data_IF_249342558380
#
_entry.id   IF_249342558380
#
_cell.length_a   1.000
_cell.length_b   1.000
_cell.length_c   1.000
_cell.angle_alpha   90.00
_cell.angle_beta   90.00
_cell.angle_gamma   90.00
#
_symmetry.space_group_name_H-M   'P 1'
#
loop_
_entity.id
_entity.type
_entity.pdbx_description
1 polymer ?
#
# COMPACT_ATOMS: atom_id res chain seq x y z
N UNK A 1 -31.15 -12.61 -57.97
CA UNK A 1 -30.36 -12.65 -56.89
C UNK A 1 -31.18 -14.07 -56.20
N UNK A 2 -30.24 -15.36 -56.20
CA UNK A 2 -30.54 -16.72 -55.90
C UNK A 2 -30.98 -17.04 -54.64
N UNK A 3 -32.33 -17.17 -53.74
CA UNK A 3 -32.28 -17.77 -52.31
C UNK A 3 -31.21 -19.21 -51.96
N UNK A 4 -30.30 -18.17 -50.30
CA UNK A 4 -29.19 -19.32 -49.92
C UNK A 4 -30.17 -21.01 -49.30
N UNK A 5 -29.70 -21.47 -50.24
CA UNK A 5 -30.66 -22.79 -49.68
C UNK A 5 -30.04 -23.53 -48.09
N UNK A 6 -31.31 -23.37 -47.73
CA UNK A 6 -31.61 -23.54 -45.97
C UNK A 6 -31.75 -25.17 -45.66
N UNK A 7 -30.94 -26.14 -45.12
CA UNK A 7 -31.14 -26.75 -44.64
C UNK A 7 -31.11 -27.16 -43.22
N UNK A 8 -31.90 -27.95 -42.38
CA UNK A 8 -32.95 -28.49 -40.84
C UNK A 8 -31.46 -29.67 -40.85
N UNK A 9 -31.15 -29.06 -39.15
CA UNK A 9 -30.24 -30.49 -38.58
C UNK A 9 -31.19 -30.21 -37.34
N UNK A 10 -31.12 -31.99 -36.88
CA UNK A 10 -32.18 -32.38 -35.75
C UNK A 10 -31.06 -32.35 -34.66
N UNK A 11 -30.86 -31.62 -33.58
CA UNK A 11 -30.33 -31.43 -32.39
C UNK A 11 -30.56 -32.77 -31.30
N UNK A 12 -29.52 -32.96 -30.63
CA UNK A 12 -29.44 -33.81 -29.48
C UNK A 12 -30.65 -34.08 -28.77
N UNK A 13 -31.74 -32.94 -28.87
CA UNK A 13 -32.59 -33.24 -27.84
C UNK A 13 -34.45 -32.89 -28.84
N UNK A 14 -34.21 -33.35 -29.98
CA UNK A 14 -35.03 -34.03 -30.84
C UNK A 14 -35.32 -32.09 -32.03
N UNK A 15 -35.14 -31.30 -31.59
CA UNK A 15 -35.57 -30.07 -32.13
C UNK A 15 -34.70 -29.88 -33.42
N UNK A 16 -35.59 -29.65 -34.63
CA UNK A 16 -34.83 -29.47 -36.00
C UNK A 16 -34.65 -27.66 -36.00
N UNK A 17 -33.09 -27.76 -36.14
CA UNK A 17 -32.81 -26.47 -36.05
C UNK A 17 -32.21 -25.69 -37.52
N UNK A 18 -32.33 -24.31 -37.80
CA UNK A 18 -31.84 -24.17 -39.90
C UNK A 18 -30.25 -23.67 -39.20
N UNK A 19 -29.98 -23.95 -40.73
CA UNK A 19 -28.05 -24.15 -40.31
C UNK A 19 -28.20 -23.69 -41.84
N UNK A 20 -27.12 -22.60 -41.52
CA UNK A 20 -26.89 -21.74 -42.87
C UNK A 20 -25.88 -23.16 -43.88
N UNK A 21 -26.22 -23.50 -45.01
CA UNK A 21 -24.89 -23.82 -45.95
C UNK A 21 -24.04 -23.10 -45.94
N UNK A 22 -22.70 -22.54 -45.70
CA UNK A 22 -22.15 -21.96 -46.08
C UNK A 22 -21.80 -22.23 -47.63
N UNK A 23 -21.57 -21.04 -48.62
CA UNK A 23 -21.75 -20.73 -50.28
C UNK A 23 -20.80 -21.36 -50.31
N UNK A 24 -21.06 -22.79 -51.63
CA UNK A 24 -20.46 -23.70 -52.26
C UNK A 24 -18.97 -22.46 -52.46
N UNK A 25 -17.50 -22.97 -53.05
CA UNK A 25 -16.28 -22.24 -53.55
C UNK A 25 -16.98 -21.21 -54.22
N UNK A 26 -16.45 -19.89 -53.83
CA UNK A 26 -17.03 -18.46 -54.54
C UNK A 26 -16.21 -18.78 -56.26
N UNK A 27 -17.32 -18.58 -57.10
CA UNK A 27 -17.31 -18.53 -58.49
C UNK A 27 -15.36 -17.63 -58.87
N UNK A 28 -14.73 -18.48 -59.42
CA UNK A 28 -13.29 -17.92 -59.89
C UNK A 28 -13.41 -16.54 -60.24
N UNK A 29 -14.35 -15.62 -60.35
CA UNK A 29 -14.88 -14.34 -61.29
C UNK A 29 -14.55 -13.22 -59.49
N UNK A 30 -14.57 -13.86 -58.62
CA UNK A 30 -15.05 -13.51 -57.30
C UNK A 30 -13.96 -14.27 -56.15
N UNK A 31 -12.62 -14.41 -56.80
CA UNK A 31 -11.59 -14.44 -55.98
C UNK A 31 -11.18 -13.46 -56.10
N UNK A 32 -10.82 -13.16 -55.02
CA UNK A 32 -9.52 -11.56 -54.26
C UNK A 32 -8.30 -12.22 -53.54
N UNK A 33 -7.50 -10.94 -53.94
CA UNK A 33 -6.26 -11.98 -54.00
C UNK A 33 -6.16 -11.62 -52.00
N UNK A 34 -5.57 -12.14 -50.90
CA UNK A 34 -5.66 -11.95 -50.22
C UNK A 34 -5.29 -10.37 -49.24
N UNK A 35 -4.23 -9.65 -50.06
CA UNK A 35 -4.31 -8.33 -49.44
C UNK A 35 -5.14 -7.64 -50.10
N UNK A 36 -5.96 -7.75 -51.03
CA UNK A 36 -7.20 -7.00 -51.60
C UNK A 36 -8.43 -6.71 -50.28
N UNK A 37 -8.33 -7.85 -49.73
CA UNK A 37 -9.67 -8.59 -48.81
C UNK A 37 -9.69 -7.30 -47.41
N UNK A 38 -8.13 -7.33 -47.41
CA UNK A 38 -7.33 -6.69 -46.13
C UNK A 38 -7.62 -5.06 -46.26
N UNK A 39 -7.66 -4.31 -47.52
CA UNK A 39 -7.24 -3.24 -47.78
C UNK A 39 -8.14 -1.75 -47.55
N UNK A 40 -9.76 -2.50 -46.87
CA UNK A 40 -10.34 -1.70 -46.02
C UNK A 40 -10.02 -1.72 -44.50
N UNK A 41 -8.79 -2.82 -44.06
CA UNK A 41 -8.54 -2.44 -42.76
C UNK A 41 -7.39 -1.80 -42.35
N UNK A 42 -6.63 -2.08 -43.80
CA UNK A 42 -5.38 -0.91 -44.33
C UNK A 42 -5.82 0.63 -43.73
N UNK A 43 -6.82 1.17 -44.34
CA UNK A 43 -7.35 2.36 -43.61
C UNK A 43 -6.86 2.92 -42.67
N UNK A 44 -5.70 3.64 -42.76
CA UNK A 44 -5.30 4.48 -41.69
C UNK A 44 -6.64 4.61 -40.25
N UNK A 45 -6.66 4.02 -39.01
CA UNK A 45 -7.83 4.23 -38.15
C UNK A 45 -7.93 5.57 -38.06
N UNK A 46 -9.15 6.20 -38.18
CA UNK A 46 -9.93 7.45 -38.16
C UNK A 46 -9.33 7.73 -36.63
N UNK A 47 -8.75 8.95 -36.40
CA UNK A 47 -7.82 9.06 -34.95
C UNK A 47 -9.20 8.92 -33.78
N UNK A 48 -8.54 8.04 -33.11
CA UNK A 48 -9.88 7.59 -31.71
C UNK A 48 -10.05 8.77 -31.34
N UNK A 49 -11.11 9.08 -31.03
CA UNK A 49 -11.66 10.95 -30.01
C UNK A 49 -10.82 10.34 -28.66
N UNK A 50 -9.91 11.03 -28.25
CA UNK A 50 -8.97 11.09 -27.19
C UNK A 50 -9.99 10.77 -26.19
N UNK A 51 -9.21 9.75 -25.19
CA UNK A 51 -9.83 9.25 -23.81
C UNK A 51 -9.54 10.09 -22.58
N UNK A 52 -10.28 11.65 -22.65
CA UNK A 52 -9.76 12.52 -22.17
C UNK A 52 -10.33 12.62 -20.69
N UNK A 53 -11.68 12.30 -20.30
CA UNK A 53 -12.31 12.55 -18.84
C UNK A 53 -12.38 11.32 -18.04
N UNK A 54 -12.68 10.07 -18.68
CA UNK A 54 -12.63 9.20 -17.71
C UNK A 54 -12.02 8.39 -17.28
N UNK A 55 -10.61 8.41 -17.45
CA UNK A 55 -9.31 7.49 -17.21
C UNK A 55 -8.64 8.72 -16.12
N UNK A 56 -8.95 10.09 -15.99
CA UNK A 56 -8.61 11.18 -15.27
C UNK A 56 -9.25 10.99 -14.00
N UNK A 57 -10.71 11.03 -14.10
CA UNK A 57 -11.31 11.26 -12.28
C UNK A 57 -11.52 9.86 -11.97
N UNK A 58 -10.68 8.62 -12.49
CA UNK A 58 -10.67 7.43 -11.70
C UNK A 58 -9.63 7.51 -11.06
N UNK A 59 -8.40 8.04 -11.64
CA UNK A 59 -6.88 8.23 -11.47
C UNK A 59 -6.82 9.19 -9.96
N UNK A 60 -7.63 9.74 -9.97
CA UNK A 60 -7.60 11.10 -8.86
C UNK A 60 -8.60 10.21 -7.55
N UNK A 61 -9.77 9.69 -8.12
CA UNK A 61 -9.96 8.59 -7.00
C UNK A 61 -9.19 7.68 -6.12
N UNK A 62 -8.60 6.70 -7.22
CA UNK A 62 -7.11 5.97 -6.43
C UNK A 62 -6.14 6.84 -5.45
N UNK A 63 -5.95 7.99 -5.85
CA UNK A 63 -4.91 8.51 -5.43
C UNK A 63 -5.46 9.33 -4.48
N UNK A 64 -6.55 9.59 -3.79
CA UNK A 64 -7.56 10.12 -2.82
C UNK A 64 -7.43 8.96 -1.80
N UNK A 65 -8.03 7.50 -2.52
CA UNK A 65 -8.18 6.47 -1.39
C UNK A 65 -6.54 5.93 -1.07
N UNK A 66 -5.58 6.08 -1.96
CA UNK A 66 -4.41 5.43 -1.36
C UNK A 66 -3.41 6.42 0.15
N UNK A 67 -4.64 8.07 -0.59
CA UNK A 67 -3.93 8.95 0.49
C UNK A 67 -4.32 8.53 1.99
N UNK A 68 -5.96 8.84 1.85
CA UNK A 68 -6.44 8.53 3.11
C UNK A 68 -6.33 6.59 3.65
N UNK A 69 -5.67 5.69 3.19
CA UNK A 69 -5.54 4.27 3.41
C UNK A 69 -4.09 4.77 4.29
N UNK A 70 -3.37 5.58 3.45
CA UNK A 70 -1.64 5.48 4.14
C UNK A 70 -2.09 6.69 5.51
N UNK A 71 -2.86 7.84 5.54
CA UNK A 71 -3.36 8.57 7.01
C UNK A 71 -3.66 7.48 7.75
N UNK A 72 -4.88 6.93 7.28
CA UNK A 72 -5.33 5.68 8.67
C UNK A 72 -4.11 4.64 9.12
N UNK A 73 -3.62 4.63 8.19
CA UNK A 73 -2.23 3.51 9.03
C UNK A 73 -1.41 4.30 9.61
N UNK A 74 -0.97 5.88 9.44
CA UNK A 74 0.05 6.63 10.35
C UNK A 74 -0.82 6.66 11.64
N UNK A 75 -2.43 7.12 11.89
CA UNK A 75 -2.68 7.16 12.88
C UNK A 75 -2.91 5.61 13.84
N UNK A 76 -2.84 4.67 13.10
CA UNK A 76 -2.97 3.55 13.63
C UNK A 76 -1.09 2.95 14.54
N UNK A 77 -0.65 3.50 13.54
CA UNK A 77 0.87 3.28 14.04
C UNK A 77 0.88 4.40 15.47
N UNK A 78 0.74 5.84 15.11
CA UNK A 78 1.27 6.52 16.24
C UNK A 78 0.18 6.13 17.25
N UNK A 79 -1.22 5.25 17.38
CA UNK A 79 -1.49 4.73 18.66
C UNK A 79 -1.02 3.57 19.45
N UNK A 80 -0.11 2.92 18.52
CA UNK A 80 1.16 1.78 18.69
C UNK A 80 2.07 2.21 19.48
N UNK A 81 2.61 3.66 19.44
CA UNK A 81 3.87 4.23 19.28
C UNK A 81 3.68 5.19 21.00
N UNK A 82 1.86 5.68 21.13
CA UNK A 82 1.54 6.54 22.25
C UNK A 82 2.07 5.96 23.40
N UNK A 83 2.06 4.61 23.90
CA UNK A 83 2.20 3.95 24.66
C UNK A 83 3.82 3.80 25.44
N UNK A 84 4.62 4.29 24.38
CA UNK A 84 6.32 4.11 25.07
C UNK A 84 6.47 4.68 25.85
N UNK A 85 7.94 5.05 26.62
CA UNK A 85 8.40 6.08 27.49
C UNK A 85 8.40 7.17 26.60
N UNK A 86 8.97 8.28 27.24
CA UNK A 86 8.82 9.69 26.93
C UNK A 86 10.18 9.44 26.49
N UNK A 87 11.19 9.32 26.35
CA UNK A 87 12.63 8.71 25.95
C UNK A 87 12.97 8.28 25.07
N UNK A 88 11.38 7.87 24.00
CA UNK A 88 11.36 7.01 22.62
C UNK A 88 10.43 8.52 22.03
N UNK A 89 9.73 9.95 22.82
CA UNK A 89 9.31 10.47 22.41
C UNK A 89 9.47 11.25 20.82
N UNK A 90 10.80 11.59 20.50
CA UNK A 90 10.90 11.53 19.02
C UNK A 90 10.44 10.69 18.20
N UNK A 91 10.10 9.38 18.24
CA UNK A 91 9.51 8.29 17.49
C UNK A 91 8.27 8.22 17.50
N UNK A 92 7.55 8.83 18.65
CA UNK A 92 6.67 9.17 18.84
C UNK A 92 5.85 10.35 17.51
N UNK A 93 6.62 11.17 17.81
CA UNK A 93 6.03 12.50 16.92
C UNK A 93 6.55 12.27 15.13
N UNK A 94 7.39 11.23 14.70
CA UNK A 94 8.37 11.17 13.55
C UNK A 94 7.21 10.68 12.78
N UNK A 95 6.52 11.51 11.66
CA UNK A 95 5.73 11.15 11.20
C UNK A 95 6.44 10.81 9.41
N UNK A 96 6.56 9.35 9.10
CA UNK A 96 6.57 9.12 7.68
C UNK A 96 6.33 9.75 6.55
N UNK A 97 6.64 10.27 5.79
CA UNK A 97 6.44 10.66 4.26
C UNK A 97 5.56 9.58 3.22
N UNK A 98 4.68 9.41 2.99
CA UNK A 98 3.18 8.47 2.05
C UNK A 98 4.18 7.69 1.50
N UNK A 99 4.99 8.14 1.03
CA UNK A 99 5.87 7.05 -0.04
C UNK A 99 6.54 5.83 0.61
N UNK A 100 7.26 6.79 1.60
CA UNK A 100 7.92 5.55 2.79
C UNK A 100 7.15 4.74 3.56
N UNK A 101 5.75 4.99 3.88
CA UNK A 101 5.03 4.95 5.16
C UNK A 101 5.09 3.06 4.73
N UNK A 102 5.37 2.44 5.42
CA UNK A 102 5.54 1.08 5.73
C UNK A 102 4.44 0.61 6.96
N UNK A 103 3.16 0.13 7.30
CA UNK A 103 2.28 -0.18 8.15
C UNK A 103 3.17 -1.00 9.29
N UNK A 104 4.04 -1.85 8.88
CA UNK A 104 4.34 -3.40 9.29
C UNK A 104 6.38 -2.86 9.63
N UNK A 105 6.56 -1.73 9.51
CA UNK A 105 8.04 -1.68 9.74
C UNK A 105 8.03 -0.31 10.81
N UNK A 106 9.24 -1.14 11.91
CA UNK A 106 8.76 -0.60 12.95
C UNK A 106 10.04 0.45 13.00
N UNK A 107 9.41 1.90 13.44
CA UNK A 107 10.38 3.10 13.43
C UNK A 107 11.58 3.44 13.86
N UNK A 108 12.21 2.65 15.06
CA UNK A 108 12.92 2.71 15.81
C UNK A 108 14.21 1.78 15.14
N UNK A 109 14.19 1.00 14.83
CA UNK A 109 15.10 -0.29 14.59
C UNK A 109 14.67 -0.49 12.88
N UNK A 110 13.79 0.09 12.39
CA UNK A 110 13.84 0.08 10.79
C UNK A 110 13.42 -1.86 10.39
N UNK A 111 13.13 -2.38 11.09
CA UNK A 111 12.74 -4.20 10.70
C UNK A 111 10.97 -4.36 10.44
N UNK A 112 11.09 -4.82 9.36
CA UNK A 112 10.15 -5.15 8.54
C UNK A 112 9.52 -6.47 8.81
N UNK A 113 8.17 -6.12 9.67
CA UNK A 113 7.47 -7.52 10.13
C UNK A 113 6.41 -7.94 8.94
N UNK A 114 5.83 -8.91 9.17
CA UNK A 114 4.53 -9.77 8.26
C UNK A 114 3.31 -9.36 8.61
N UNK A 115 3.52 -8.76 9.85
CA UNK A 115 2.02 -8.73 10.79
C UNK A 115 2.19 -7.70 11.74
N UNK A 116 1.19 -6.80 11.87
CA UNK A 116 0.82 -6.34 12.76
C UNK A 116 0.72 -6.77 14.61
N UNK A 117 0.37 -7.74 14.05
CA UNK A 117 0.22 -8.60 15.57
C UNK A 117 1.78 -8.66 16.24
N UNK A 118 2.81 -8.79 15.31
CA UNK A 118 4.10 -9.02 15.62
C UNK A 118 4.87 -7.50 15.70
N UNK A 119 4.52 -6.71 15.21
CA UNK A 119 4.69 -5.42 15.78
C UNK A 119 4.24 -4.99 17.05
N UNK A 120 3.63 -5.05 17.04
CA UNK A 120 2.67 -4.78 18.54
C UNK A 120 3.77 -5.64 19.35
N UNK A 121 3.65 -7.22 19.37
CA UNK A 121 4.39 -7.35 20.70
C UNK A 121 5.92 -6.79 20.70
N UNK A 122 6.43 -6.60 19.72
CA UNK A 122 7.91 -5.86 19.34
C UNK A 122 8.03 -4.82 20.02
N UNK A 123 7.40 -3.73 20.43
CA UNK A 123 7.03 -2.44 20.64
C UNK A 123 6.54 -2.92 22.11
N UNK A 124 6.45 -4.02 22.81
CA UNK A 124 6.03 -4.65 24.26
C UNK A 124 4.36 -4.36 24.49
N UNK A 125 3.53 -4.43 23.87
CA UNK A 125 2.27 -3.94 23.80
C UNK A 125 1.60 -5.95 23.84
N UNK A 126 2.74 -6.77 24.18
CA UNK A 126 1.85 -7.96 24.42
C UNK A 126 2.48 -8.77 25.83
N UNK A 127 2.66 -8.10 26.60
CA UNK A 127 2.90 -7.70 28.35
C UNK A 127 4.51 -8.67 28.51
N UNK A 128 5.22 -9.21 27.52
CA UNK A 128 6.82 -9.41 27.85
C UNK A 128 7.55 -8.41 28.15
N UNK A 129 7.19 -6.53 28.20
CA UNK A 129 8.26 -5.76 27.84
C UNK A 129 8.32 -5.56 26.83
N UNK A 130 9.13 -4.42 26.68
CA UNK A 130 9.82 -3.77 25.04
C UNK A 130 10.54 -5.30 24.48
N UNK A 131 10.44 -5.63 23.47
CA UNK A 131 11.55 -6.31 22.19
C UNK A 131 12.05 -5.59 21.30
N UNK A 132 12.16 -4.70 20.88
CA UNK A 132 13.02 -4.11 19.93
C UNK A 132 14.51 -3.72 21.21
N UNK A 133 15.43 -4.69 20.00
CA UNK A 133 17.03 -4.15 20.74
C UNK A 133 17.11 -2.14 20.73
N UNK A 134 17.25 -2.00 19.79
CA UNK A 134 17.44 -0.44 19.55
C UNK A 134 16.83 0.21 20.43
N UNK A 135 15.43 0.07 20.72
CA UNK A 135 14.80 1.18 21.93
C UNK A 135 14.88 0.59 23.28
N UNK A 136 16.05 -0.56 23.35
CA UNK A 136 16.04 -0.98 24.98
C UNK A 136 17.46 -0.56 24.86
N UNK A 137 17.97 -0.07 24.39
CA UNK A 137 19.69 0.60 24.00
C UNK A 137 19.50 2.24 24.13
N UNK A 138 18.02 2.72 23.81
CA UNK A 138 18.43 3.94 23.47
C UNK A 138 17.92 4.39 25.36
N UNK A 139 16.56 3.26 25.84
CA UNK A 139 16.51 3.76 26.89
C UNK A 139 17.39 3.46 28.09
N UNK A 140 18.69 2.39 28.25
CA UNK A 140 19.25 2.48 28.70
C UNK A 140 20.46 3.63 28.63
N UNK A 141 20.65 4.22 27.85
CA UNK A 141 21.57 4.96 27.34
C UNK A 141 21.25 6.03 28.02
N UNK A 142 19.80 7.01 28.48
CA UNK A 142 19.61 7.85 29.06
C UNK A 142 19.58 7.65 30.31
N UNK A 143 19.06 6.47 30.85
CA UNK A 143 19.27 6.44 31.93
C UNK A 143 20.45 6.47 33.08
N UNK A 144 21.32 5.75 32.04
CA UNK A 144 22.99 6.54 32.41
C UNK A 144 23.45 7.63 32.16
N UNK A 145 22.80 8.95 31.56
CA UNK A 145 23.20 10.26 31.31
C UNK A 145 23.02 10.95 32.87
N UNK A 146 21.08 10.59 32.69
CA UNK A 146 20.51 10.59 34.08
C UNK A 146 21.06 10.71 35.42
N UNK A 147 21.90 9.61 35.67
CA UNK A 147 22.90 8.94 36.51
C UNK A 147 23.95 10.04 36.65
N UNK A 148 24.80 10.46 35.92
CA UNK A 148 26.18 11.69 35.63
C UNK A 148 25.48 12.99 35.69
N UNK A 149 24.43 13.03 35.23
CA UNK A 149 24.23 14.37 35.87
C UNK A 149 23.82 14.77 37.00
N UNK A 150 22.74 13.88 37.84
CA UNK A 150 23.06 13.69 39.51
C UNK A 150 24.41 13.91 40.28
N UNK A 151 25.38 13.24 40.34
CA UNK A 151 26.42 13.26 40.90
C UNK A 151 27.45 14.34 40.58
N UNK A 152 26.86 15.36 39.44
CA UNK A 152 27.85 16.77 39.25
C UNK A 152 26.77 17.64 40.09
N UNK A 153 25.84 17.44 40.88
CA UNK A 153 25.54 18.37 41.90
C UNK A 153 25.88 18.53 42.96
N UNK A 154 27.01 19.08 43.50
CA UNK A 154 27.71 18.92 44.79
C UNK A 154 26.60 19.46 45.76
N UNK A 155 26.73 18.99 46.94
CA UNK A 155 25.36 18.75 47.79
C UNK A 155 25.78 20.12 48.21
N UNK A 156 24.71 20.75 49.29
CA UNK A 156 23.88 22.06 49.62
C UNK A 156 25.09 22.24 50.47
N UNK A 157 26.12 23.38 50.76
CA UNK A 157 27.20 24.01 51.69
C UNK A 157 26.13 24.02 53.10
N UNK A 158 26.62 23.04 54.37
CA UNK A 158 26.04 22.85 55.42
C UNK A 158 26.14 24.12 56.16
N UNK A 159 25.17 24.56 56.52
CA UNK A 159 25.01 25.83 57.15
C UNK A 159 25.67 25.67 58.81
N UNK A 160 26.96 25.73 58.50
CA UNK A 160 27.33 26.15 60.14
C UNK A 160 26.59 26.65 60.86
N UNK A 161 26.18 25.91 62.14
CA UNK A 161 25.30 27.28 63.48
C UNK A 161 26.41 27.52 63.98
N UNK A 162 26.17 29.04 64.39
CA UNK A 162 27.18 29.58 64.85
C UNK A 162 26.64 29.49 66.60
N UNK A 163 28.14 28.89 66.91
CA UNK A 163 27.58 28.68 68.68
C UNK A 163 27.82 29.60 69.62
N UNK A 164 26.72 30.68 70.08
CA UNK A 164 26.90 31.46 70.88
C UNK A 164 27.72 31.10 72.25
N UNK A 165 28.79 31.45 72.49
CA UNK A 165 28.74 31.37 73.90
C UNK A 165 28.46 32.26 75.08
N UNK A 166 28.18 31.70 75.94
CA UNK A 166 27.61 32.47 77.09
C UNK A 166 28.92 32.13 77.74
#
# INVERSE_FOLDING_TARGET
>A
MQPIPRITITSPTGDQVPVLLFPLPAPRSAVVEPWEFFSDQLADPEPEPEPEQCGRELHLHHSRIAAEAIEQGQKLCDELYAHLPDILSEFKTMRVPADEFQREKCRICGYTFFKTKALRIHLGLGGRGLACKKAKELIAAHEEEEEEEEEDVAPPPKKRRLAKRG
#
